data_IF_894187517255
#
_entry.id   IF_894187517255
#
_cell.length_a   1.000
_cell.length_b   1.000
_cell.length_c   1.000
_cell.angle_alpha   90.00
_cell.angle_beta   90.00
_cell.angle_gamma   90.00
#
_symmetry.space_group_name_H-M   'P 1'
#
loop_
_entity.id
_entity.type
_entity.pdbx_description
1 polymer ?
#
# COMPACT_ATOMS: atom_id res chain seq x y z
N UNK A 1 -4.99 32.39 -38.12
CA UNK A 1 -3.51 31.12 -36.88
C UNK A 1 -3.52 31.95 -35.72
N UNK A 2 -3.94 31.02 -35.09
CA UNK A 2 -4.04 30.91 -33.47
C UNK A 2 -4.46 29.76 -32.86
N UNK A 3 -5.57 29.23 -33.95
CA UNK A 3 -5.94 27.65 -33.58
C UNK A 3 -4.73 26.71 -33.57
N UNK A 4 -3.68 26.66 -34.18
CA UNK A 4 -2.23 25.70 -34.20
C UNK A 4 -1.65 25.65 -32.63
N UNK A 5 -1.47 26.95 -31.95
CA UNK A 5 -1.18 27.32 -31.05
C UNK A 5 -1.19 26.42 -29.47
N UNK A 6 -2.81 26.70 -29.77
CA UNK A 6 -4.04 25.80 -28.75
C UNK A 6 -3.76 24.47 -29.23
N UNK A 7 -3.93 24.26 -30.40
CA UNK A 7 -3.56 22.53 -30.78
C UNK A 7 -2.65 21.90 -30.10
N UNK A 8 -1.63 22.67 -30.41
CA UNK A 8 -0.34 22.16 -30.42
C UNK A 8 -0.10 22.20 -28.34
N UNK A 9 -0.04 23.12 -27.99
CA UNK A 9 -0.33 23.58 -26.49
C UNK A 9 -1.31 21.74 -25.70
N UNK A 10 -2.49 21.52 -26.31
CA UNK A 10 -3.40 20.75 -25.78
C UNK A 10 -3.06 19.59 -26.33
N UNK A 11 -2.36 19.23 -27.50
CA UNK A 11 -1.88 18.19 -27.54
C UNK A 11 -0.90 17.37 -26.56
N UNK A 12 0.08 18.09 -26.24
CA UNK A 12 1.36 18.01 -25.17
C UNK A 12 0.54 18.19 -23.83
N UNK A 13 -0.41 18.98 -23.62
CA UNK A 13 -0.81 18.82 -22.04
C UNK A 13 -1.62 17.13 -21.36
N UNK A 14 -2.13 16.73 -23.06
CA UNK A 14 -3.05 15.18 -23.14
C UNK A 14 -1.86 14.24 -22.82
N UNK A 15 -0.93 14.95 -23.79
CA UNK A 15 0.49 13.74 -23.14
C UNK A 15 0.81 13.30 -22.14
N UNK A 16 0.66 13.96 -21.33
CA UNK A 16 1.15 14.10 -20.29
C UNK A 16 -0.04 13.56 -19.09
N UNK A 17 -1.06 13.34 -19.33
CA UNK A 17 -2.08 13.07 -18.74
C UNK A 17 -2.32 11.31 -18.74
N UNK A 18 -1.36 10.50 -19.43
CA UNK A 18 -2.00 9.09 -19.63
C UNK A 18 -0.85 7.92 -18.78
N UNK A 19 -0.82 8.51 -17.37
CA UNK A 19 0.13 7.78 -16.66
C UNK A 19 -0.83 7.60 -15.21
N UNK A 20 -2.25 7.74 -15.02
CA UNK A 20 -2.63 6.52 -13.92
C UNK A 20 -3.84 5.85 -14.85
N UNK A 21 -3.17 4.80 -15.65
CA UNK A 21 -4.07 3.78 -16.31
C UNK A 21 -3.71 2.31 -15.27
N UNK A 22 -3.61 2.64 -13.60
CA UNK A 22 -3.50 1.87 -12.95
C UNK A 22 -4.26 2.18 -11.73
N UNK A 23 -5.59 2.05 -11.63
CA UNK A 23 -6.27 2.43 -10.45
C UNK A 23 -6.44 1.40 -9.31
N UNK A 24 -6.18 0.18 -9.50
CA UNK A 24 -6.18 -0.90 -8.70
C UNK A 24 -5.57 -2.16 -9.13
N UNK A 25 -5.17 -3.10 -8.35
CA UNK A 25 -4.49 -4.39 -8.34
C UNK A 25 -4.81 -5.28 -9.92
N UNK A 26 -6.11 -5.65 -9.83
CA UNK A 26 -6.31 -5.93 -11.05
C UNK A 26 -5.14 -5.67 -11.81
N UNK A 27 -4.99 -4.38 -12.23
CA UNK A 27 -5.16 -3.18 -13.44
C UNK A 27 -3.20 -3.67 -13.15
N UNK A 28 -2.80 -3.88 -12.27
CA UNK A 28 -1.58 -4.30 -12.12
C UNK A 28 -1.02 -5.81 -12.10
N UNK A 29 -1.76 -6.75 -12.23
CA UNK A 29 -1.73 -7.65 -13.15
C UNK A 29 -1.91 -8.09 -14.38
N UNK A 30 -3.03 -7.43 -15.16
CA UNK A 30 -3.25 -7.57 -16.47
C UNK A 30 -1.86 -6.71 -17.29
N UNK A 31 -0.77 -6.02 -16.37
CA UNK A 31 0.47 -5.18 -17.24
C UNK A 31 1.42 -5.69 -16.37
N UNK A 32 2.98 -5.51 -17.60
CA UNK A 32 3.71 -6.27 -17.20
C UNK A 32 5.33 -4.71 -16.68
N UNK A 33 4.93 -3.66 -17.17
CA UNK A 33 5.63 -2.88 -17.18
C UNK A 33 6.20 -2.15 -15.80
N UNK A 34 4.89 -1.97 -14.96
CA UNK A 34 5.01 -1.78 -13.28
C UNK A 34 5.55 -2.99 -12.80
N UNK A 35 6.29 -2.89 -11.98
CA UNK A 35 7.02 -3.91 -11.05
C UNK A 35 6.19 -3.75 -9.65
N UNK A 36 5.38 -4.75 -9.38
CA UNK A 36 4.90 -4.61 -8.16
C UNK A 36 5.87 -5.72 -6.47
N UNK A 37 5.80 -5.16 -5.47
CA UNK A 37 6.42 -5.90 -4.34
C UNK A 37 6.03 -5.11 -3.22
N UNK A 38 6.49 -6.20 -1.94
CA UNK A 38 6.20 -6.14 -0.62
C UNK A 38 7.58 -6.04 0.20
N UNK A 39 7.26 -5.69 1.78
CA UNK A 39 8.46 -6.23 2.59
C UNK A 39 8.53 -7.58 2.75
N UNK A 40 9.79 -8.14 2.79
CA UNK A 40 10.17 -9.60 2.14
C UNK A 40 9.63 -10.29 4.05
N UNK A 41 9.78 -11.33 4.52
CA UNK A 41 9.13 -11.50 5.93
C UNK A 41 8.11 -11.19 6.06
N UNK A 42 7.49 -9.73 5.75
CA UNK A 42 6.23 -9.45 6.73
C UNK A 42 4.49 -9.79 6.23
N UNK A 43 4.08 -8.57 7.31
CA UNK A 43 2.82 -9.69 7.32
C UNK A 43 2.03 -9.91 5.77
N UNK A 44 1.97 -8.99 4.86
CA UNK A 44 1.56 -8.33 3.52
C UNK A 44 2.66 -9.49 2.67
N UNK A 45 4.04 -10.07 3.15
CA UNK A 45 4.38 -11.46 2.16
C UNK A 45 4.10 -12.36 2.23
N UNK A 46 3.50 -12.87 3.94
CA UNK A 46 2.74 -13.73 4.40
C UNK A 46 1.16 -13.95 3.79
N UNK A 47 0.60 -12.98 3.53
CA UNK A 47 -0.44 -12.93 2.99
C UNK A 47 -1.08 -13.42 1.78
N UNK A 48 0.00 -12.98 0.57
CA UNK A 48 -0.24 -13.17 -0.97
C UNK A 48 0.30 -14.50 -0.74
N UNK A 49 1.30 -15.49 -0.12
CA UNK A 49 1.43 -16.19 -0.19
C UNK A 49 0.70 -17.52 0.18
N UNK A 50 -0.37 -17.08 0.77
CA UNK A 50 -1.29 -18.26 1.57
C UNK A 50 -2.77 -17.72 1.63
N UNK A 51 -2.96 -16.72 0.05
CA UNK A 51 -4.37 -16.34 -0.16
C UNK A 51 -4.79 -17.26 -0.87
N UNK A 52 -6.17 -17.67 -0.82
CA UNK A 52 -6.49 -18.71 -1.97
C UNK A 52 -7.45 -18.14 -3.39
N UNK A 53 -7.36 -16.19 -3.24
CA UNK A 53 -7.93 -15.67 -4.32
C UNK A 53 -6.97 -15.42 -5.73
N UNK A 54 -7.44 -16.19 -6.82
CA UNK A 54 -6.38 -16.32 -7.91
C UNK A 54 -5.67 -16.03 -8.37
N UNK A 55 -6.39 -13.90 -8.48
CA UNK A 55 -5.80 -12.82 -8.19
C UNK A 55 -4.27 -12.51 -8.03
N UNK A 56 -4.53 -12.70 -6.41
CA UNK A 56 -3.44 -12.62 -5.41
C UNK A 56 -2.61 -14.08 -5.53
N UNK A 57 -3.08 -14.81 -5.72
CA UNK A 57 -1.83 -16.41 -6.16
C UNK A 57 -1.21 -16.11 -7.35
N UNK A 58 -1.59 -15.19 -8.74
CA UNK A 58 -0.90 -14.86 -10.02
C UNK A 58 -0.08 -14.11 -9.12
N UNK A 59 -0.64 -13.12 -8.68
CA UNK A 59 0.41 -12.02 -8.18
C UNK A 59 2.09 -12.60 -7.75
N UNK A 60 1.14 -13.28 -6.12
CA UNK A 60 2.63 -14.20 -5.43
C UNK A 60 3.29 -14.90 -6.52
N UNK A 61 2.95 -15.36 -7.53
CA UNK A 61 3.94 -16.30 -8.49
C UNK A 61 4.90 -14.89 -9.05
N UNK A 62 3.98 -14.03 -9.64
CA UNK A 62 5.17 -13.01 -10.29
C UNK A 62 5.90 -12.82 -8.89
N UNK A 63 5.47 -12.01 -8.09
CA UNK A 63 6.83 -11.60 -6.79
C UNK A 63 7.65 -13.02 -6.44
N UNK A 64 7.28 -14.13 -6.25
CA UNK A 64 8.02 -15.20 -5.92
C UNK A 64 9.24 -15.41 -7.11
N UNK A 65 8.41 -15.53 -8.08
CA UNK A 65 9.66 -16.06 -9.11
C UNK A 65 11.03 -14.75 -9.31
N UNK A 66 10.38 -13.39 -9.19
CA UNK A 66 11.27 -12.67 -9.07
C UNK A 66 11.59 -11.83 -7.78
N UNK A 67 12.84 -12.74 -7.01
CA UNK A 67 12.97 -12.34 -5.65
C UNK A 67 13.46 -10.94 -5.61
N UNK A 68 14.02 -10.04 -6.32
CA UNK A 68 14.31 -8.75 -6.79
C UNK A 68 13.47 -8.00 -6.35
N UNK A 69 11.95 -8.08 -6.80
CA UNK A 69 11.04 -7.28 -6.46
C UNK A 69 10.81 -7.18 -4.47
N UNK A 70 11.09 -8.09 -3.99
CA UNK A 70 11.14 -7.78 -2.20
C UNK A 70 12.02 -6.91 -1.74
N UNK A 71 11.62 -6.39 -0.93
CA UNK A 71 12.71 -5.09 -0.02
C UNK A 71 12.78 -5.53 1.03
N UNK A 72 13.69 -5.47 1.68
CA UNK A 72 14.70 -5.96 3.43
C UNK A 72 13.85 -4.51 4.47
N UNK A 73 13.45 -3.64 3.68
CA UNK A 73 13.00 -2.32 4.50
C UNK A 73 12.34 -1.47 3.84
N UNK A 74 11.26 -1.06 4.78
CA UNK A 74 10.02 0.03 4.40
C UNK A 74 11.06 1.18 3.33
N UNK A 75 11.67 1.85 3.72
CA UNK A 75 12.50 2.40 3.15
C UNK A 75 12.70 2.72 2.12
N UNK A 76 13.50 1.51 1.60
CA UNK A 76 13.88 0.81 0.46
C UNK A 76 12.90 1.09 -0.84
N UNK A 77 11.22 0.22 -0.47
CA UNK A 77 10.12 0.56 -0.94
C UNK A 77 9.77 1.70 -1.39
N UNK A 78 9.70 2.62 -0.72
CA UNK A 78 9.56 3.77 -0.71
C UNK A 78 10.34 4.59 -1.61
N UNK A 79 11.77 4.43 -1.67
CA UNK A 79 12.67 4.95 -2.02
C UNK A 79 12.77 4.84 -3.72
N UNK A 80 12.04 3.47 -4.04
CA UNK A 80 12.34 2.85 -5.41
C UNK A 80 10.75 2.95 -5.75
N UNK A 81 9.75 3.17 -5.31
CA UNK A 81 8.57 3.79 -5.55
C UNK A 81 8.12 5.21 -5.77
N UNK A 82 8.96 6.00 -5.62
CA UNK A 82 9.45 7.24 -5.74
C UNK A 82 10.25 7.44 -7.24
N UNK A 83 11.48 6.24 -7.36
CA UNK A 83 12.17 6.21 -8.89
C UNK A 83 10.79 5.80 -9.56
N UNK A 84 9.64 5.62 -9.65
CA UNK A 84 8.52 5.31 -10.61
C UNK A 84 8.45 3.74 -11.39
N UNK A 85 7.87 3.49 -11.91
CA UNK A 85 7.67 2.18 -12.24
C UNK A 85 7.79 0.73 -11.67
N UNK A 86 7.31 1.26 -10.17
CA UNK A 86 7.56 0.30 -9.13
C UNK A 86 5.91 0.53 -7.83
N UNK A 87 5.13 -0.31 -8.11
CA UNK A 87 4.49 -0.21 -6.96
C UNK A 87 4.67 -0.89 -5.74
N UNK A 88 4.90 -0.35 -4.96
CA UNK A 88 5.50 -1.23 -3.50
C UNK A 88 3.73 -1.01 -2.32
N UNK A 89 3.70 -2.46 -1.98
CA UNK A 89 2.39 -2.95 -1.56
C UNK A 89 2.54 -3.17 0.30
N UNK A 90 1.97 -2.03 0.76
CA UNK A 90 1.95 -2.26 2.55
C UNK A 90 0.81 -2.15 3.12
N UNK A 91 0.56 -1.91 4.26
CA UNK A 91 -0.28 -1.60 5.03
C UNK A 91 -1.12 -0.52 4.98
N UNK A 92 -2.51 -0.04 5.57
CA UNK A 92 -3.22 1.15 4.81
C UNK A 92 -2.65 2.32 6.07
N UNK A 93 -2.93 1.97 7.01
CA UNK A 93 -2.33 3.22 8.04
C UNK A 93 -0.86 3.67 7.50
N UNK A 94 0.30 2.47 7.27
CA UNK A 94 1.40 3.40 6.74
C UNK A 94 1.48 3.85 5.80
N UNK A 95 0.49 3.24 4.56
CA UNK A 95 0.24 4.25 2.96
C UNK A 95 0.09 5.29 3.45
N UNK A 96 -1.28 5.99 4.27
CA UNK A 96 -1.39 7.14 5.08
C UNK A 96 -0.51 7.84 5.53
N UNK A 97 0.44 7.29 6.03
CA UNK A 97 1.34 7.74 6.85
C UNK A 97 2.14 8.29 5.80
N UNK A 98 2.77 7.39 4.98
CA UNK A 98 3.75 8.31 4.16
C UNK A 98 3.15 9.30 2.55
N UNK A 99 1.79 8.73 2.43
CA UNK A 99 1.08 9.81 1.51
C UNK A 99 0.91 11.07 2.38
N UNK A 100 0.76 11.32 3.39
CA UNK A 100 0.47 12.38 3.95
C UNK A 100 1.42 13.19 4.16
N UNK A 101 3.02 12.71 4.37
CA UNK A 101 4.13 13.44 4.35
C UNK A 101 4.47 13.77 2.60
N UNK A 102 4.49 12.97 1.81
CA UNK A 102 5.34 12.92 0.78
C UNK A 102 3.96 12.77 -0.57
N UNK A 103 3.70 13.95 -0.60
CA UNK A 103 2.65 14.11 -1.62
C UNK A 103 3.04 13.53 -3.35
N UNK A 104 4.34 13.06 -3.45
CA UNK A 104 4.50 12.51 -4.64
C UNK A 104 3.98 11.09 -5.15
N UNK A 105 4.27 10.30 -4.12
CA UNK A 105 2.91 9.50 -3.25
C UNK A 105 1.62 9.22 -3.69
N UNK A 106 1.31 8.56 -4.41
CA UNK A 106 -0.16 8.42 -4.71
C UNK A 106 -0.99 6.77 -4.11
N UNK A 107 -1.56 7.02 -3.44
CA UNK A 107 -1.95 5.60 -2.66
C UNK A 107 -3.05 4.93 -4.05
N UNK A 108 -3.13 3.82 -4.68
CA UNK A 108 -3.48 3.43 -5.70
C UNK A 108 -4.81 2.41 -4.55
N UNK A 109 -5.67 1.97 -4.93
CA UNK A 109 -6.88 0.98 -4.52
C UNK A 109 -7.30 1.29 -3.73
N UNK A 110 -8.10 0.17 -2.82
CA UNK A 110 -9.23 0.17 -1.49
C UNK A 110 -7.80 -0.81 -0.47
N UNK A 111 -8.23 -1.03 0.53
CA UNK A 111 -8.37 -1.89 1.25
C UNK A 111 -8.31 -3.42 0.78
N UNK A 112 -6.73 -4.29 0.51
CA UNK A 112 -7.32 -6.08 -0.03
C UNK A 112 -7.94 -6.75 1.04
N UNK A 113 -7.55 -6.24 2.29
CA UNK A 113 -8.03 -7.23 3.84
C UNK A 113 -7.76 -6.59 4.74
N UNK A 114 -9.19 -6.13 5.46
CA UNK A 114 -8.77 -5.61 6.81
C UNK A 114 -8.49 -6.43 7.60
N UNK A 115 -6.97 -5.95 8.08
CA UNK A 115 -6.50 -6.34 9.20
C UNK A 115 -5.81 -5.27 10.31
N UNK A 116 -6.51 -5.49 11.36
CA UNK A 116 -5.96 -4.68 12.32
C UNK A 116 -4.86 -5.07 13.42
N UNK A 117 -4.23 -4.05 14.31
CA UNK A 117 -3.09 -4.44 14.80
C UNK A 117 -2.94 -5.10 16.23
N UNK A 118 -2.58 -6.09 16.39
CA UNK A 118 -2.88 -6.65 18.23
C UNK A 118 -1.91 -6.98 19.24
N UNK A 119 -1.65 -6.58 19.95
CA UNK A 119 -0.74 -6.92 20.96
C UNK A 119 -0.18 -8.21 21.54
N UNK A 120 0.59 -8.64 20.57
CA UNK A 120 0.91 -10.27 21.17
C UNK A 120 1.69 -10.50 22.62
N UNK A 121 0.74 -11.18 23.37
CA UNK A 121 1.31 -11.64 24.77
C UNK A 121 1.88 -12.94 24.82
N UNK A 122 2.88 -13.48 25.94
CA UNK A 122 2.96 -14.77 26.19
C UNK A 122 2.29 -15.71 26.52
N UNK A 123 2.00 -17.00 26.15
CA UNK A 123 0.81 -17.59 26.61
C UNK A 123 1.55 -18.52 27.73
N UNK A 124 0.39 -18.05 28.71
CA UNK A 124 0.70 -18.51 30.01
C UNK A 124 0.92 -17.43 31.07
N UNK A 125 0.58 -16.01 30.44
CA UNK A 125 1.11 -14.92 31.57
C UNK A 125 0.03 -14.95 32.14
N UNK A 126 -0.11 -14.60 33.39
CA UNK A 126 -0.83 -14.64 35.02
C UNK A 126 -1.59 -12.87 34.53
N UNK A 127 -0.75 -12.32 34.50
CA UNK A 127 -1.90 -10.47 34.37
C UNK A 127 -2.04 -10.28 33.05
N UNK A 128 -2.50 -10.92 31.93
CA UNK A 128 -2.95 -10.36 30.67
C UNK A 128 -4.54 -9.21 31.02
N UNK A 129 -5.31 -9.87 31.42
CA UNK A 129 -6.51 -8.58 32.00
C UNK A 129 -6.05 -7.30 32.24
N UNK A 130 -5.30 -7.26 33.33
CA UNK A 130 -4.60 -5.69 34.13
C UNK A 130 -4.11 -5.15 32.90
N UNK A 131 -3.31 -5.83 31.53
CA UNK A 131 -2.79 -4.72 30.57
C UNK A 131 -3.60 -4.47 29.68
N UNK A 132 -4.21 -5.56 29.34
CA UNK A 132 -5.51 -5.18 28.70
C UNK A 132 -6.67 -4.21 28.75
N UNK A 133 -6.76 -4.33 30.58
CA UNK A 133 -7.15 -3.05 31.35
C UNK A 133 -6.87 -1.88 30.72
N UNK A 134 -5.75 -1.56 30.81
CA UNK A 134 -4.48 -0.35 30.69
C UNK A 134 -4.52 0.00 29.55
N UNK A 135 -4.82 -0.68 28.47
CA UNK A 135 -4.72 -0.23 27.50
C UNK A 135 -6.29 0.16 26.82
N UNK A 136 -7.17 -0.53 27.22
CA UNK A 136 -8.71 -0.61 27.10
C UNK A 136 -9.14 1.82 27.52
N UNK A 137 -8.57 1.61 28.72
CA UNK A 137 -8.39 2.92 29.54
C UNK A 137 -7.66 4.50 28.93
N UNK A 138 -7.21 3.88 28.29
CA UNK A 138 -6.09 4.92 27.66
C UNK A 138 -6.26 5.17 26.14
N UNK A 139 -7.13 4.29 25.69
CA UNK A 139 -7.77 5.52 24.30
C UNK A 139 -8.61 6.65 24.74
N UNK A 140 -7.95 7.58 24.64
CA UNK A 140 -8.89 8.82 24.56
C UNK A 140 -10.46 9.06 23.62
N UNK A 141 -11.58 8.50 23.92
CA UNK A 141 -12.28 8.92 22.99
C UNK A 141 -12.23 10.68 22.72
N UNK A 142 -12.44 10.88 21.34
CA UNK A 142 -12.47 12.32 21.21
C UNK A 142 -13.80 12.45 20.62
N UNK A 143 -14.58 13.21 21.84
CA UNK A 143 -15.92 13.81 21.11
C UNK A 143 -16.86 13.11 22.24
N UNK A 144 -17.65 13.73 23.62
CA UNK A 144 -18.77 14.22 23.75
C UNK A 144 -18.89 15.98 24.33
N UNK A 145 -18.87 16.83 23.77
CA UNK A 145 -18.51 18.28 23.84
C UNK A 145 -19.72 18.51 23.28
N UNK A 146 -20.94 18.50 23.42
CA UNK A 146 -22.30 19.28 23.41
C UNK A 146 -23.63 19.15 23.93
N UNK A 147 -23.43 20.14 24.62
CA UNK A 147 -24.22 20.85 25.63
C UNK A 147 -23.77 22.00 26.57
#
# INVERSE_FOLDING_TARGET
>A
MVSSYTANLAAFLTIDRMETDIENVEDLTRQTKIKYGTLFGGSTYSFFKHSDIPTYQRMWEFMNANSSLFVNKTEDGITRALKGNYAFILESTLNEYYSQRNCELTPLGGLLDPRGYGIGLPIGMINKGEILLQIRTNIKVCGSSSL
#
